data_IF_010180544885
#
_entry.id   IF_010180544885
#
_cell.length_a   1.000
_cell.length_b   1.000
_cell.length_c   1.000
_cell.angle_alpha   90.00
_cell.angle_beta   90.00
_cell.angle_gamma   90.00
#
_symmetry.space_group_name_H-M   'P 1'
#
loop_
_entity.id
_entity.type
_entity.pdbx_description
1 polymer ?
#
# COMPACT_ATOMS: atom_id res chain seq x y z
N UNK A 1 4.87 13.71 37.94
CA UNK A 1 3.71 12.91 38.02
C UNK A 1 4.19 11.34 37.87
N UNK A 2 3.40 10.26 38.72
CA UNK A 2 4.16 8.95 38.95
C UNK A 2 3.24 7.97 38.22
N UNK A 3 3.49 8.07 36.60
CA UNK A 3 3.63 7.09 35.92
C UNK A 3 4.75 7.49 34.77
N UNK A 4 4.83 6.29 34.45
CA UNK A 4 5.87 5.61 33.23
C UNK A 4 4.66 5.53 31.81
N UNK A 5 5.06 6.19 30.50
CA UNK A 5 4.68 5.81 29.26
C UNK A 5 4.77 4.56 28.62
N UNK A 6 3.90 3.78 27.92
CA UNK A 6 4.66 2.30 28.37
C UNK A 6 3.80 2.32 26.75
N UNK A 7 4.49 1.30 25.89
CA UNK A 7 3.72 0.37 24.84
C UNK A 7 2.61 -0.07 24.75
N UNK A 8 1.36 0.08 23.64
CA UNK A 8 0.32 -0.29 23.79
C UNK A 8 0.11 -1.59 24.51
N UNK A 9 -0.34 -2.43 25.15
CA UNK A 9 -0.46 -3.76 25.63
C UNK A 9 -1.55 -4.44 24.50
N UNK A 10 -2.03 -3.75 23.97
CA UNK A 10 -3.37 -4.84 22.73
C UNK A 10 -2.20 -5.12 21.88
N UNK A 11 -2.59 -6.67 21.51
CA UNK A 11 -1.91 -6.93 20.71
C UNK A 11 -2.17 -6.67 18.81
N UNK A 12 -1.63 -5.14 18.42
CA UNK A 12 -2.30 -4.66 17.47
C UNK A 12 -0.63 -4.82 16.83
N UNK A 13 -0.99 -5.09 15.04
CA UNK A 13 0.10 -5.37 14.12
C UNK A 13 0.38 -3.97 13.58
N UNK A 14 1.75 -3.84 13.30
CA UNK A 14 2.19 -3.14 13.50
C UNK A 14 2.36 -1.96 14.74
N UNK A 15 2.72 -2.27 15.98
CA UNK A 15 2.58 -1.40 17.45
C UNK A 15 3.70 -1.05 16.91
N UNK A 16 5.24 -1.80 16.50
CA UNK A 16 6.19 -1.06 16.14
C UNK A 16 6.69 -1.61 15.01
N UNK A 17 6.92 -0.52 13.80
CA UNK A 17 7.29 -0.30 12.55
C UNK A 17 8.75 0.12 12.47
N UNK A 18 8.91 0.83 11.17
CA UNK A 18 10.17 1.14 11.27
C UNK A 18 10.61 2.27 10.78
N UNK A 19 9.15 3.34 11.25
CA UNK A 19 9.24 4.49 11.77
C UNK A 19 7.76 5.16 12.88
N UNK A 20 7.51 4.01 12.90
CA UNK A 20 6.08 4.52 14.20
C UNK A 20 6.20 3.88 15.37
N UNK A 21 5.36 3.82 16.48
CA UNK A 21 5.37 3.02 17.47
C UNK A 21 4.25 3.46 17.84
N UNK A 22 3.21 2.41 19.31
CA UNK A 22 2.02 2.54 19.84
C UNK A 22 2.00 2.72 21.26
N UNK A 23 1.85 3.68 22.02
CA UNK A 23 1.49 4.21 23.00
C UNK A 23 0.22 3.52 23.92
N UNK A 24 -0.10 3.59 24.87
CA UNK A 24 -0.98 3.68 25.73
C UNK A 24 -1.29 5.07 26.03
N UNK A 25 -2.98 5.28 25.87
CA UNK A 25 -3.28 7.39 25.80
C UNK A 25 -2.38 7.07 27.37
N UNK A 26 -2.30 8.85 28.05
CA UNK A 26 -2.71 9.37 29.24
C UNK A 26 -4.07 9.05 30.13
N UNK A 27 -5.29 8.31 29.60
CA UNK A 27 -5.93 8.34 30.87
C UNK A 27 -5.61 8.20 32.09
N UNK A 28 -6.80 9.21 32.88
CA UNK A 28 -6.65 9.17 34.23
C UNK A 28 -5.14 9.73 35.28
N UNK A 29 -4.04 10.14 34.02
CA UNK A 29 -3.19 10.55 34.64
C UNK A 29 -2.78 11.96 35.11
N UNK A 30 -3.57 12.90 34.32
CA UNK A 30 -3.31 14.65 34.70
C UNK A 30 -4.52 15.14 35.41
N UNK A 31 -5.22 13.94 36.30
CA UNK A 31 -6.87 14.86 36.70
C UNK A 31 -6.52 15.78 37.64
N UNK A 32 -5.45 16.46 38.12
CA UNK A 32 -5.08 17.54 39.14
C UNK A 32 -4.78 18.95 38.12
N UNK A 33 -4.73 18.42 36.58
CA UNK A 33 -4.19 19.41 35.62
C UNK A 33 -5.18 20.64 35.45
N UNK A 34 -4.88 21.90 35.25
CA UNK A 34 -5.84 22.93 35.05
C UNK A 34 -6.78 22.73 33.49
N UNK A 35 -7.84 22.73 33.35
CA UNK A 35 -8.80 22.61 32.50
C UNK A 35 -8.30 23.57 31.14
N UNK A 36 -7.35 24.41 30.90
CA UNK A 36 -6.74 25.47 29.97
C UNK A 36 -5.25 24.53 29.69
N UNK A 37 -4.74 23.74 29.73
CA UNK A 37 -3.58 22.79 30.12
C UNK A 37 -3.85 21.85 29.22
N UNK A 38 -2.99 21.68 27.72
CA UNK A 38 -2.71 20.63 27.24
C UNK A 38 -1.54 19.45 27.38
N UNK A 39 -2.00 18.43 26.96
CA UNK A 39 -1.04 17.70 27.37
C UNK A 39 -0.43 17.05 25.79
N UNK A 40 0.92 17.30 26.17
CA UNK A 40 1.73 16.96 24.77
C UNK A 40 2.50 15.68 24.86
N UNK A 41 2.65 15.24 23.95
CA UNK A 41 3.62 13.93 24.07
C UNK A 41 5.22 14.68 24.07
N UNK A 42 6.13 14.37 24.23
CA UNK A 42 7.69 14.20 24.27
C UNK A 42 8.21 13.24 23.49
N UNK A 43 9.00 13.49 22.61
CA UNK A 43 9.49 11.92 22.28
C UNK A 43 11.36 12.79 21.93
N UNK A 44 12.55 12.03 22.44
CA UNK A 44 13.63 11.97 22.82
C UNK A 44 14.47 11.22 22.17
N UNK A 45 15.92 11.30 21.52
CA UNK A 45 16.59 10.46 21.72
C UNK A 45 16.70 9.88 23.18
N UNK A 46 17.06 8.69 23.54
CA UNK A 46 17.38 8.03 24.62
C UNK A 46 18.40 8.86 25.21
N UNK A 47 19.75 8.78 25.11
CA UNK A 47 20.92 9.44 25.23
C UNK A 47 20.60 11.51 25.83
N UNK A 48 19.82 11.75 25.55
CA UNK A 48 18.96 13.11 25.46
C UNK A 48 18.13 13.36 26.37
N UNK A 49 17.47 12.24 26.72
CA UNK A 49 16.28 12.71 27.21
C UNK A 49 16.41 13.36 28.93
N UNK A 50 17.30 12.69 29.55
CA UNK A 50 17.46 12.53 30.97
C UNK A 50 17.95 14.66 30.95
N UNK A 51 17.96 15.13 29.83
CA UNK A 51 19.01 16.80 29.71
C UNK A 51 17.66 17.60 28.77
N UNK A 52 16.12 16.83 28.97
CA UNK A 52 15.15 17.34 28.33
C UNK A 52 14.86 19.05 29.20
N UNK A 53 14.45 20.03 28.89
CA UNK A 53 14.29 20.74 30.01
C UNK A 53 12.54 21.22 29.44
N UNK A 54 12.06 20.68 30.20
CA UNK A 54 10.11 21.53 30.18
C UNK A 54 9.81 22.63 30.35
N UNK A 55 10.90 23.50 30.63
CA UNK A 55 10.97 25.38 30.32
C UNK A 55 10.11 25.29 28.98
N UNK A 56 10.91 24.38 28.03
CA UNK A 56 10.59 24.71 26.61
C UNK A 56 9.52 24.40 26.35
N UNK A 57 8.78 25.23 25.76
CA UNK A 57 7.61 24.80 24.88
C UNK A 57 7.21 24.30 23.86
N UNK A 58 5.93 23.36 23.86
CA UNK A 58 6.24 22.95 22.36
C UNK A 58 5.83 24.32 21.48
N UNK A 59 5.52 23.56 20.23
CA UNK A 59 5.00 24.62 19.03
C UNK A 59 6.67 25.71 18.75
N UNK A 60 7.80 25.50 19.37
CA UNK A 60 8.98 26.25 19.09
C UNK A 60 10.18 25.76 18.49
N UNK A 61 10.87 26.26 17.84
CA UNK A 61 11.72 25.68 16.82
C UNK A 61 12.65 24.62 17.61
N UNK A 62 12.70 24.55 18.67
CA UNK A 62 13.47 24.30 19.83
C UNK A 62 12.74 22.47 20.45
N UNK A 63 11.67 22.01 20.03
CA UNK A 63 11.00 21.00 19.72
C UNK A 63 9.90 20.73 18.84
N UNK A 64 10.72 21.51 17.53
CA UNK A 64 9.65 21.46 15.92
C UNK A 64 10.83 19.99 15.60
N UNK A 65 9.50 19.07 14.85
CA UNK A 65 9.93 17.62 14.37
C UNK A 65 10.63 17.54 13.49
N UNK A 66 10.58 19.26 12.82
CA UNK A 66 11.29 19.07 11.36
C UNK A 66 13.36 19.20 11.46
N UNK A 67 13.37 19.60 12.86
CA UNK A 67 14.55 19.83 13.45
C UNK A 67 15.24 18.46 13.58
N UNK A 68 14.34 17.52 13.99
CA UNK A 68 14.79 16.26 14.82
C UNK A 68 15.37 15.13 13.62
N UNK A 69 16.74 14.87 14.09
CA UNK A 69 17.07 14.62 15.83
C UNK A 69 17.66 15.22 16.28
N UNK A 70 18.26 16.70 15.31
CA UNK A 70 19.29 17.43 15.51
C UNK A 70 19.05 18.24 16.97
N UNK A 71 17.60 18.57 17.11
CA UNK A 71 17.15 19.34 18.15
C UNK A 71 16.87 18.33 19.93
N UNK A 72 17.28 17.20 19.27
CA UNK A 72 17.30 15.88 20.30
C UNK A 72 16.26 15.29 20.89
N UNK A 73 15.17 16.30 20.40
CA UNK A 73 13.67 16.30 20.81
C UNK A 73 12.84 16.99 20.01
N UNK A 74 11.28 16.38 20.34
CA UNK A 74 10.25 16.92 19.84
C UNK A 74 9.22 17.04 20.20
N UNK A 75 8.36 18.07 20.64
CA UNK A 75 6.82 17.86 21.17
C UNK A 75 5.86 17.27 19.90
N UNK A 76 4.69 16.53 20.05
CA UNK A 76 4.05 16.33 19.27
C UNK A 76 2.48 15.63 20.09
N UNK A 77 1.20 15.40 19.62
CA UNK A 77 0.23 15.07 19.82
C UNK A 77 -0.58 15.78 20.81
N UNK A 78 -0.63 16.94 20.81
CA UNK A 78 -1.19 18.19 21.87
C UNK A 78 -2.45 17.96 21.61
N UNK A 79 -3.22 18.34 22.75
CA UNK A 79 -4.39 17.79 23.18
C UNK A 79 -5.30 17.94 24.33
N UNK A 80 -6.46 18.04 24.51
CA UNK A 80 -6.66 18.81 25.97
C UNK A 80 -7.15 17.50 26.72
N UNK A 81 -7.22 17.53 28.04
CA UNK A 81 -7.51 16.63 28.94
C UNK A 81 -8.85 15.25 28.33
N UNK A 82 -9.76 16.26 28.24
CA UNK A 82 -10.93 16.03 27.94
C UNK A 82 -10.88 15.21 26.35
N UNK A 83 -9.77 15.10 25.44
CA UNK A 83 -9.54 14.14 25.00
C UNK A 83 -9.45 12.49 25.20
N UNK A 84 -9.02 12.61 26.81
CA UNK A 84 -8.40 11.32 27.37
C UNK A 84 -9.88 10.95 28.47
N UNK A 85 -10.99 10.83 27.78
CA UNK A 85 -11.70 10.57 28.99
C UNK A 85 -11.58 9.37 29.78
N UNK A 86 -11.63 9.40 31.27
CA UNK A 86 -11.33 7.92 32.25
C UNK A 86 -12.68 7.50 32.67
N UNK A 87 -13.45 7.03 32.85
CA UNK A 87 -12.81 5.63 32.13
C UNK A 87 -13.08 5.59 30.56
N UNK A 88 -12.48 4.95 29.91
CA UNK A 88 -12.74 5.09 28.28
C UNK A 88 -13.98 4.53 28.08
N UNK A 89 -14.50 5.17 27.12
CA UNK A 89 -16.01 5.08 26.58
C UNK A 89 -16.13 3.66 26.08
N UNK A 90 -16.95 2.91 25.91
CA UNK A 90 -17.45 1.79 25.11
C UNK A 90 -16.87 1.76 23.85
N UNK A 91 -16.02 0.81 22.97
CA UNK A 91 -15.54 1.08 21.19
C UNK A 91 -14.67 2.66 21.05
N UNK A 92 -14.02 3.23 22.21
CA UNK A 92 -12.93 4.19 22.42
C UNK A 92 -11.63 2.98 21.53
N UNK A 93 -10.54 3.41 20.40
CA UNK A 93 -9.40 3.58 20.46
C UNK A 93 -8.15 4.30 21.46
N UNK A 94 -8.14 3.32 22.17
CA UNK A 94 -7.03 4.28 23.56
C UNK A 94 -5.57 3.88 23.53
N UNK A 95 -5.72 4.54 22.18
CA UNK A 95 -4.10 4.20 22.08
C UNK A 95 -3.16 5.78 20.74
N UNK A 96 -2.11 5.65 21.37
CA UNK A 96 -1.22 6.69 20.46
C UNK A 96 -0.11 6.16 19.69
N UNK A 97 -0.29 6.73 18.48
CA UNK A 97 0.40 6.39 17.24
C UNK A 97 1.62 7.15 17.11
N UNK A 98 2.78 7.58 17.27
CA UNK A 98 3.92 8.22 17.17
C UNK A 98 3.99 8.15 15.57
N UNK A 99 4.52 9.08 14.71
CA UNK A 99 5.27 9.45 13.49
C UNK A 99 4.17 8.98 12.54
N UNK A 100 2.84 9.11 12.31
CA UNK A 100 1.95 8.79 11.68
C UNK A 100 1.85 10.11 10.61
N UNK A 101 1.60 11.22 11.16
CA UNK A 101 2.04 12.45 9.84
C UNK A 101 2.89 12.52 8.72
N UNK A 102 3.03 11.90 7.59
CA UNK A 102 3.54 12.15 6.72
C UNK A 102 3.67 13.52 6.07
N UNK A 103 2.85 13.97 6.22
CA UNK A 103 2.24 15.40 5.13
C UNK A 103 3.15 16.53 5.57
N UNK A 104 3.27 16.46 6.90
CA UNK A 104 3.89 17.65 7.83
C UNK A 104 5.45 17.98 7.62
N UNK A 105 6.16 16.31 7.50
CA UNK A 105 7.15 15.81 7.91
C UNK A 105 8.34 16.97 7.41
N UNK A 106 7.90 18.05 6.24
CA UNK A 106 8.57 18.89 6.05
C UNK A 106 8.30 20.37 5.83
N UNK A 107 7.01 20.58 6.44
CA UNK A 107 6.37 21.49 6.56
C UNK A 107 6.51 22.49 7.95
N UNK A 108 7.32 23.66 7.72
CA UNK A 108 8.21 24.44 8.70
C UNK A 108 6.67 25.39 9.78
N UNK A 109 5.95 25.64 9.03
CA UNK A 109 4.76 26.00 9.93
C UNK A 109 3.65 25.05 10.55
N UNK A 110 4.62 23.85 10.61
CA UNK A 110 3.71 22.79 11.57
C UNK A 110 4.85 22.24 12.17
N UNK A 111 5.32 22.94 13.57
CA UNK A 111 6.62 22.32 14.05
C UNK A 111 6.06 21.41 15.08
N UNK A 112 4.92 21.01 15.76
CA UNK A 112 4.29 19.91 16.69
C UNK A 112 3.85 18.90 15.42
N UNK A 113 4.17 18.62 14.00
CA UNK A 113 4.03 17.48 13.20
C UNK A 113 4.95 16.12 14.33
N UNK A 114 3.48 15.12 13.85
CA UNK A 114 3.76 13.62 14.60
C UNK A 114 4.35 13.15 13.23
N UNK A 115 5.66 13.25 13.02
CA UNK A 115 5.80 12.99 11.76
C UNK A 115 6.66 11.49 11.96
N UNK A 116 6.99 10.89 10.69
CA UNK A 116 7.40 9.48 10.67
C UNK A 116 8.94 9.47 11.17
N UNK A 117 9.59 8.54 12.45
CA UNK A 117 10.85 8.94 13.07
C UNK A 117 11.58 8.58 11.94
N UNK A 118 13.04 9.63 12.06
CA UNK A 118 13.82 9.03 11.10
C UNK A 118 14.99 7.89 11.42
N UNK A 119 14.77 6.47 11.98
CA UNK A 119 15.85 5.83 12.32
C UNK A 119 15.18 4.50 13.23
N UNK A 120 16.33 3.88 13.85
CA UNK A 120 15.77 2.53 14.75
C UNK A 120 15.72 3.29 16.17
N UNK A 121 16.21 4.23 16.64
CA UNK A 121 16.32 5.16 18.25
C UNK A 121 17.58 4.26 18.59
N UNK A 122 17.18 4.13 19.60
CA UNK A 122 16.54 3.98 20.88
C UNK A 122 15.11 5.63 21.13
N UNK A 123 14.32 5.81 21.17
CA UNK A 123 13.61 6.66 21.74
C UNK A 123 12.95 6.76 23.27
N UNK A 124 12.87 7.60 23.24
CA UNK A 124 12.48 7.67 25.06
C UNK A 124 10.97 8.67 24.78
N UNK A 125 10.29 8.32 25.49
CA UNK A 125 8.71 9.31 25.67
C UNK A 125 8.11 9.44 27.12
N UNK A 126 7.84 10.72 26.85
CA UNK A 126 7.31 11.20 28.23
C UNK A 126 6.11 12.42 27.78
N UNK A 127 5.11 12.04 28.13
CA UNK A 127 3.62 13.44 28.94
C UNK A 127 4.11 14.49 29.58
N UNK A 128 3.84 15.58 29.21
CA UNK A 128 4.21 16.83 29.89
C UNK A 128 2.93 17.76 29.37
N UNK A 129 2.06 18.14 30.49
CA UNK A 129 0.85 19.05 30.51
C UNK A 129 1.34 20.00 30.31
N UNK A 130 1.33 21.21 29.48
CA UNK A 130 1.42 22.54 29.43
C UNK A 130 0.29 23.66 29.22
N UNK A 131 0.15 24.76 30.15
CA UNK A 131 -0.16 25.91 29.90
C UNK A 131 0.24 26.65 28.96
N UNK A 132 -0.38 28.01 29.15
CA UNK A 132 0.13 29.07 28.09
C UNK A 132 1.55 30.18 28.12
N UNK A 133 1.71 29.35 29.96
CA UNK A 133 3.31 29.92 30.43
C UNK A 133 4.01 29.11 31.09
N UNK A 134 3.59 27.68 31.28
CA UNK A 134 5.13 26.58 32.45
C UNK A 134 4.70 25.41 31.82
N UNK A 135 5.15 24.74 32.24
CA UNK A 135 4.97 23.39 32.27
C UNK A 135 4.46 23.13 33.75
N UNK A 136 2.79 22.37 33.77
CA UNK A 136 2.48 22.23 34.74
C UNK A 136 2.50 20.74 35.80
N UNK A 137 2.68 19.82 34.93
CA UNK A 137 3.06 18.70 35.26
C UNK A 137 3.65 17.66 34.20
N UNK A 138 4.31 16.72 34.89
CA UNK A 138 5.44 15.95 33.79
C UNK A 138 5.03 14.32 34.39
N UNK A 139 5.13 12.96 33.61
CA UNK A 139 5.37 11.71 34.22
C UNK A 139 7.04 11.53 33.95
N UNK A 140 7.30 10.24 34.28
CA UNK A 140 8.51 9.95 33.92
C UNK A 140 8.54 9.61 32.16
N UNK A 141 9.98 8.96 32.25
CA UNK A 141 10.48 8.80 30.57
C UNK A 141 9.98 7.39 30.88
N UNK A 142 9.58 6.62 29.75
CA UNK A 142 9.09 5.39 29.10
C UNK A 142 10.81 4.63 29.30
N UNK A 143 10.89 3.63 29.44
CA UNK A 143 11.79 2.60 28.71
C UNK A 143 11.63 3.10 27.24
N UNK A 144 13.38 2.31 26.89
CA UNK A 144 13.79 2.93 25.70
C UNK A 144 13.11 2.23 24.99
N UNK A 145 12.36 2.64 23.18
CA UNK A 145 11.80 1.97 22.37
C UNK A 145 12.76 1.94 21.46
N UNK A 146 12.84 0.98 20.66
CA UNK A 146 13.93 0.53 19.35
C UNK A 146 13.11 0.50 18.41
N UNK A 147 12.92 0.67 17.08
CA UNK A 147 12.13 0.69 15.58
C UNK A 147 12.52 -0.76 15.24
N UNK A 148 11.64 -0.81 14.41
CA UNK A 148 12.04 -2.50 13.20
C UNK A 148 13.19 -1.64 12.48
N UNK A 149 14.36 -2.83 11.96
CA UNK A 149 15.06 -2.20 10.90
C UNK A 149 14.46 -2.68 9.96
N UNK A 150 14.30 -2.25 8.61
CA UNK A 150 14.06 -2.53 7.71
C UNK A 150 15.14 -3.04 6.71
N UNK A 151 15.25 -4.20 6.30
CA UNK A 151 15.97 -5.34 5.37
C UNK A 151 16.35 -4.14 4.16
N UNK A 152 17.79 -3.84 3.79
CA UNK A 152 17.81 -3.04 2.53
C UNK A 152 17.61 -4.30 1.80
N UNK A 153 16.77 -3.65 0.54
CA UNK A 153 16.48 -4.63 -0.73
C UNK A 153 17.65 -5.48 -0.87
N UNK A 154 19.43 -4.98 -1.00
CA UNK A 154 19.94 -5.85 -1.85
C UNK A 154 20.70 -6.87 -0.66
N UNK A 155 20.43 -6.77 0.35
CA UNK A 155 20.41 -7.41 1.74
C UNK A 155 19.65 -8.81 1.98
N UNK A 156 18.56 -8.43 1.37
CA UNK A 156 17.33 -9.73 0.90
C UNK A 156 18.10 -10.65 0.32
N UNK A 157 18.48 -11.89 1.29
CA UNK A 157 18.30 -12.91 -0.32
C UNK A 157 17.86 -13.66 -1.20
N UNK A 158 18.08 -12.97 -2.58
CA UNK A 158 17.31 -13.52 -3.75
C UNK A 158 17.63 -14.98 -3.94
N UNK A 159 16.77 -15.27 -2.83
CA UNK A 159 15.92 -16.71 -3.10
C UNK A 159 15.15 -16.15 -4.59
N UNK A 160 16.31 -17.01 -5.36
CA UNK A 160 15.47 -17.00 -6.52
C UNK A 160 14.03 -17.88 -6.82
N UNK A 161 13.01 -17.47 -6.20
CA UNK A 161 12.13 -18.29 -5.81
C UNK A 161 11.32 -18.40 -6.91
N UNK A 162 11.78 -20.08 -7.81
CA UNK A 162 11.33 -20.30 -8.72
C UNK A 162 9.66 -19.45 -8.98
N UNK A 163 9.84 -18.59 -10.58
CA UNK A 163 8.23 -18.66 -11.10
C UNK A 163 7.71 -19.36 -10.51
N UNK A 164 6.30 -18.76 -10.08
CA UNK A 164 5.44 -19.60 -9.46
C UNK A 164 5.00 -20.86 -10.32
N UNK A 165 5.78 -21.50 -10.02
CA UNK A 165 5.14 -23.22 -10.13
C UNK A 165 3.81 -23.38 -10.94
N UNK A 166 2.79 -22.66 -10.02
CA UNK A 166 1.46 -22.63 -9.90
C UNK A 166 1.02 -21.86 -11.15
N UNK A 167 1.81 -20.55 -11.44
CA UNK A 167 1.44 -19.58 -12.76
C UNK A 167 1.88 -20.70 -13.87
N UNK A 168 2.91 -21.17 -14.42
CA UNK A 168 3.09 -21.75 -15.46
C UNK A 168 1.95 -22.70 -15.25
N UNK A 169 1.67 -24.09 -14.24
CA UNK A 169 0.87 -24.76 -14.07
C UNK A 169 -0.67 -23.92 -15.03
N UNK A 170 -0.91 -22.86 -14.09
CA UNK A 170 -2.27 -22.17 -14.31
C UNK A 170 -2.16 -22.00 -15.95
N UNK A 171 -1.19 -21.61 -16.66
CA UNK A 171 -1.51 -20.91 -18.14
C UNK A 171 -1.09 -21.88 -18.53
N UNK A 172 -0.77 -23.21 -18.13
CA UNK A 172 -0.97 -24.43 -19.51
C UNK A 172 -2.14 -25.01 -19.55
N UNK A 173 -2.60 -24.80 -18.51
CA UNK A 173 -4.21 -25.41 -18.16
C UNK A 173 -5.07 -24.65 -19.26
N UNK A 174 -5.02 -23.19 -18.80
CA UNK A 174 -5.78 -22.41 -19.17
C UNK A 174 -5.77 -22.43 -20.95
N UNK A 175 -4.64 -22.45 -21.03
CA UNK A 175 -4.18 -22.59 -23.07
C UNK A 175 -4.75 -23.64 -23.67
N UNK A 176 -4.84 -25.28 -22.50
CA UNK A 176 -5.88 -26.33 -23.53
C UNK A 176 -7.06 -26.39 -23.34
N UNK A 177 -7.60 -25.77 -22.30
CA UNK A 177 -8.93 -25.66 -22.03
C UNK A 177 -9.39 -24.83 -23.27
N UNK A 178 -8.88 -23.65 -23.54
CA UNK A 178 -8.87 -22.62 -24.42
C UNK A 178 -9.07 -23.03 -25.83
N UNK A 179 -8.13 -23.66 -25.98
CA UNK A 179 -7.65 -24.67 -27.49
C UNK A 179 -9.04 -25.72 -27.69
N UNK A 180 -9.11 -26.17 -26.35
CA UNK A 180 -10.48 -27.61 -26.77
C UNK A 180 -11.88 -26.28 -26.82
N UNK A 181 -11.80 -25.57 -26.14
CA UNK A 181 -12.69 -24.91 -27.10
C UNK A 181 -13.47 -24.22 -27.88
N UNK A 182 -11.87 -23.92 -28.75
CA UNK A 182 -12.18 -23.19 -30.33
C UNK A 182 -12.04 -24.48 -30.91
N UNK A 183 -11.64 -25.47 -31.02
CA UNK A 183 -11.82 -26.85 -31.56
C UNK A 183 -13.24 -27.17 -31.32
N UNK A 184 -13.93 -27.05 -30.26
CA UNK A 184 -15.51 -27.65 -30.14
C UNK A 184 -15.85 -26.46 -30.74
N UNK A 185 -16.29 -25.29 -30.57
CA UNK A 185 -16.91 -23.74 -31.44
C UNK A 185 -16.27 -24.04 -32.72
N UNK A 186 -15.39 -24.89 -33.13
CA UNK A 186 -15.32 -25.19 -35.01
C UNK A 186 -15.74 -26.50 -35.53
N UNK A 187 -15.44 -27.31 -34.67
CA UNK A 187 -16.75 -28.66 -34.98
C UNK A 187 -18.07 -28.52 -35.04
N UNK A 188 -18.61 -27.06 -34.11
CA UNK A 188 -20.24 -26.62 -34.27
C UNK A 188 -20.69 -26.26 -35.45
N UNK A 189 -19.90 -24.90 -35.71
CA UNK A 189 -20.13 -24.52 -36.96
C UNK A 189 -19.42 -25.07 -37.82
N UNK A 190 -18.91 -25.83 -38.24
CA UNK A 190 -18.71 -26.90 -39.82
C UNK A 190 -19.93 -27.91 -39.58
N UNK A 191 -20.25 -28.36 -38.50
CA UNK A 191 -21.37 -29.42 -38.46
C UNK A 191 -22.79 -28.68 -38.55
N UNK A 192 -22.69 -27.42 -38.81
CA UNK A 192 -23.87 -26.72 -38.87
C UNK A 192 -24.23 -26.04 -40.16
N UNK A 193 -22.69 -25.38 -40.91
CA UNK A 193 -22.68 -25.43 -42.23
C UNK A 193 -22.94 -26.62 -42.93
N UNK A 194 -22.77 -27.78 -42.57
CA UNK A 194 -22.95 -29.28 -42.95
C UNK A 194 -24.40 -29.51 -43.25
N UNK A 195 -25.63 -28.89 -42.34
CA UNK A 195 -26.80 -29.14 -41.91
C UNK A 195 -27.50 -28.31 -42.86
N UNK A 196 -27.04 -27.21 -42.60
CA UNK A 196 -27.87 -26.14 -43.78
C UNK A 196 -27.27 -26.71 -45.35
N UNK A 197 -26.88 -27.12 -45.60
CA UNK A 197 -25.84 -27.83 -46.49
C UNK A 197 -26.78 -28.48 -47.82
N UNK A 198 -27.41 -29.46 -47.24
CA UNK A 198 -28.32 -30.33 -47.83
C UNK A 198 -29.57 -29.91 -47.83
N UNK A 199 -30.11 -28.78 -48.82
CA UNK A 199 -31.38 -28.70 -49.08
C UNK A 199 -31.19 -28.59 -50.98
N UNK A 200 -31.58 -29.83 -51.45
CA UNK A 200 -31.58 -29.90 -52.89
C UNK A 200 -31.57 -29.03 -53.86
N UNK A 201 -31.42 -27.78 -54.50
CA UNK A 201 -32.18 -27.54 -55.56
C UNK A 201 -30.38 -26.91 -57.01
N UNK A 202 -30.42 -28.21 -57.24
CA UNK A 202 -29.64 -28.08 -58.77
C UNK A 202 -30.05 -29.72 -59.74
N UNK A 203 -30.76 -29.51 -60.72
CA UNK A 203 -30.52 -30.47 -61.58
C UNK A 203 -29.14 -30.94 -62.21
N UNK A 204 -28.53 -32.24 -62.47
CA UNK A 204 -28.29 -32.73 -62.96
C UNK A 204 -27.63 -31.91 -64.70
N UNK A 205 -26.88 -30.88 -64.60
CA UNK A 205 -27.02 -30.89 -66.38
C UNK A 205 -25.88 -32.29 -67.33
N UNK A 206 -27.22 -32.07 -68.36
CA UNK A 206 -27.07 -33.09 -68.97
C UNK A 206 -26.11 -33.13 -69.63
N UNK A 207 -24.77 -34.08 -69.78
CA UNK A 207 -23.82 -34.12 -70.69
C UNK A 207 -24.10 -33.96 -72.11
N UNK A 208 -24.43 -32.19 -72.70
CA UNK A 208 -24.19 -31.91 -73.98
C UNK A 208 -23.19 -33.11 -74.70
N UNK A 209 -23.36 -34.27 -75.76
CA UNK A 209 -22.27 -34.22 -76.44
C UNK A 209 -22.35 -33.66 -77.64
N UNK A 210 -21.31 -32.60 -77.62
CA UNK A 210 -20.45 -31.92 -78.65
C UNK A 210 -20.32 -33.04 -79.62
N UNK A 211 -21.30 -32.69 -81.10
CA UNK A 211 -20.74 -33.79 -82.03
C UNK A 211 -19.65 -32.82 -83.07
N UNK A 212 -18.71 -33.66 -82.99
CA UNK A 212 -17.24 -33.38 -83.78
C UNK A 212 -17.77 -32.99 -85.18
N UNK A 213 -17.83 -31.78 -86.42
CA UNK A 213 -17.89 -31.53 -87.44
C UNK A 213 -16.50 -32.13 -87.82
N UNK A 214 -15.97 -33.09 -88.85
CA UNK A 214 -14.69 -33.11 -89.25
C UNK A 214 -15.03 -32.59 -90.77
N UNK A 215 -14.18 -31.13 -90.65
CA UNK A 215 -14.40 -30.06 -92.31
C UNK A 215 -13.20 -30.91 -93.00
N UNK A 216 -13.59 -31.61 -94.04
CA UNK A 216 -12.94 -32.18 -95.39
C UNK A 216 -11.87 -30.81 -96.11
N UNK A 217 -10.97 -30.66 -96.42
CA UNK A 217 -9.95 -30.12 -96.71
C UNK A 217 -10.25 -30.14 -98.62
N UNK A 218 -10.66 -29.40 -99.23
CA UNK A 218 -10.70 -28.99 -100.73
C UNK A 218 -9.74 -28.35 -101.00
N UNK A 219 -8.68 -28.95 -102.13
CA UNK A 219 -7.07 -28.87 -102.56
C UNK A 219 -7.55 -27.06 -103.28
N UNK A 220 -6.38 -26.61 -103.35
CA UNK A 220 -5.79 -25.35 -104.35
C UNK A 220 -6.18 -25.74 -105.59
N UNK A 221 -6.15 -24.80 -106.23
CA UNK A 221 -6.09 -24.54 -107.74
C UNK A 221 -5.69 -23.04 -107.97
N UNK A 222 -4.90 -22.69 -108.60
CA UNK A 222 -4.53 -21.40 -108.63
C UNK A 222 -4.10 -20.10 -109.42
N UNK A 223 -3.03 -19.39 -109.22
CA UNK A 223 -3.24 -17.85 -109.48
C UNK A 223 -3.03 -17.45 -111.13
N UNK A 224 -4.07 -16.16 -111.10
CA UNK A 224 -3.51 -15.57 -113.00
C UNK A 224 -3.82 -13.79 -111.87
N UNK A 225 -2.51 -13.16 -111.47
CA UNK A 225 -1.69 -12.33 -112.65
C UNK A 225 -1.97 -11.04 -112.97
N UNK A 226 -1.85 -10.54 -112.52
CA UNK A 226 -1.72 -8.61 -113.17
C UNK A 226 -2.79 -8.10 -112.50
#
# INVERSE_FOLDING_TARGET
IDYVPTLANETLEGRITTSTFVLEQPRCVFTDAQPSTHIWLVVALDAAAERFDASTMPETPRLAFQTFPSNTAYATLGTSIANYPCPPRPGDFTVLRVGSETACRSDPNRPSCNGPLPGPGPYRVKFVAWDNVTAQAQTHWSEPITLKTALQADNLPVTAGGRSTGMIILTAILSILFAVLLACLVALLASCSNSYGSSSIFSKPDAVTVRRYNTHHVYDQPAARL
#
